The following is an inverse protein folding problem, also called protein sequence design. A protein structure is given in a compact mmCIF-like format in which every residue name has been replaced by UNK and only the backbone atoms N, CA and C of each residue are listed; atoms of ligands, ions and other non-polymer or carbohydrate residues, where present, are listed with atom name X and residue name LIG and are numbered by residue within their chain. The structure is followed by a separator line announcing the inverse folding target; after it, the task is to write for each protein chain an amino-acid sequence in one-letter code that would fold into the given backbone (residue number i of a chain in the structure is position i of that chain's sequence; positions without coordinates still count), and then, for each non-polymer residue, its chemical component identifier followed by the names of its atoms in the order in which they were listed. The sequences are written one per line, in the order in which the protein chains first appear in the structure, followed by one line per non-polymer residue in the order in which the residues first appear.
data_IF_810830051922
#
_entry.id   IF_810830051922
#
_cell.length_a   1.000
_cell.length_b   1.000
_cell.length_c   1.000
_cell.angle_alpha   90.00
_cell.angle_beta   90.00
_cell.angle_gamma   90.00
#
_symmetry.space_group_name_H-M   'P 1'
#
loop_
_entity.id
_entity.type
_entity.pdbx_description
1 polymer ?
2 non-polymer ?
3 non-polymer ?
4 water ?
#
# COMPACT_ATOMS: atom_id res chain seq x y z
N UNK A 1 -4.61 -8.44 -8.39
CA UNK A 1 -3.34 -8.01 -7.76
C UNK A 1 -2.85 -6.69 -8.34
N UNK A 2 -1.96 -6.04 -7.60
CA UNK A 2 -1.39 -4.76 -7.97
C UNK A 2 -0.60 -4.84 -9.27
N UNK A 3 -0.65 -3.75 -10.02
CA UNK A 3 0.06 -3.62 -11.27
C UNK A 3 1.54 -3.43 -10.94
N UNK A 4 2.40 -4.38 -11.34
CA UNK A 4 3.83 -4.23 -11.05
C UNK A 4 4.46 -3.02 -11.76
N UNK A 5 3.76 -2.46 -12.72
CA UNK A 5 4.27 -1.31 -13.44
C UNK A 5 3.58 -0.03 -13.01
N UNK A 6 2.90 -0.07 -11.87
CA UNK A 6 2.18 1.11 -11.39
C UNK A 6 2.97 2.42 -11.32
N UNK A 7 4.25 2.34 -10.97
CA UNK A 7 5.08 3.54 -10.84
C UNK A 7 5.24 4.31 -12.15
N UNK A 8 5.12 3.62 -13.28
CA UNK A 8 5.22 4.29 -14.57
C UNK A 8 3.84 4.42 -15.21
N UNK A 9 2.94 3.50 -14.88
CA UNK A 9 1.60 3.52 -15.45
C UNK A 9 0.69 4.57 -14.83
N UNK A 10 0.94 4.92 -13.58
CA UNK A 10 0.10 5.89 -12.88
C UNK A 10 0.79 7.21 -12.63
N UNK A 11 -0.02 8.24 -12.43
CA UNK A 11 0.48 9.58 -12.11
C UNK A 11 0.58 9.71 -10.59
N UNK A 12 1.62 10.40 -10.13
CA UNK A 12 1.78 10.69 -8.70
C UNK A 12 0.87 11.91 -8.60
N UNK A 13 0.00 11.92 -7.59
CA UNK A 13 -0.93 13.02 -7.43
C UNK A 13 -0.81 13.71 -6.08
N UNK A 14 -0.19 13.03 -5.12
CA UNK A 14 -0.06 13.60 -3.79
C UNK A 14 0.97 12.91 -2.92
N UNK A 15 0.98 13.26 -1.65
CA UNK A 15 1.92 12.72 -0.68
C UNK A 15 1.14 12.46 0.62
N UNK A 16 1.54 11.43 1.35
CA UNK A 16 0.91 11.10 2.60
C UNK A 16 1.93 10.48 3.55
N UNK A 17 2.14 11.14 4.68
CA UNK A 17 3.06 10.64 5.69
C UNK A 17 4.46 10.34 5.21
N UNK A 18 4.96 11.11 4.26
CA UNK A 18 6.31 10.88 3.78
C UNK A 18 6.42 10.08 2.50
N UNK A 19 5.32 9.50 2.03
CA UNK A 19 5.37 8.76 0.78
C UNK A 19 4.43 9.32 -0.28
N UNK A 20 4.74 9.02 -1.53
CA UNK A 20 3.94 9.47 -2.65
C UNK A 20 2.68 8.65 -2.78
N UNK A 21 1.68 9.24 -3.41
CA UNK A 21 0.41 8.59 -3.64
C UNK A 21 0.19 8.65 -5.14
N UNK A 22 -0.05 7.50 -5.74
CA UNK A 22 -0.29 7.41 -7.18
C UNK A 22 -1.79 7.35 -7.40
N UNK A 23 -2.26 8.21 -8.29
CA UNK A 23 -3.68 8.26 -8.59
C UNK A 23 -4.17 7.23 -9.60
N UNK A 24 -5.45 7.32 -10.01
CA UNK A 24 -6.43 8.33 -9.60
C UNK A 24 -6.83 8.20 -8.13
N UNK A 25 -7.22 9.32 -7.56
CA UNK A 25 -7.67 9.39 -6.19
C UNK A 25 -8.94 10.24 -6.22
N UNK A 26 -10.06 9.62 -5.89
CA UNK A 26 -11.36 10.29 -5.83
C UNK A 26 -12.01 9.70 -4.60
N UNK A 27 -11.70 10.27 -3.43
CA UNK A 27 -12.25 9.79 -2.17
C UNK A 27 -13.77 9.82 -2.20
N UNK A 28 -14.42 8.90 -1.46
CA UNK A 28 -13.77 7.88 -0.64
C UNK A 28 -13.66 6.51 -1.30
N UNK A 29 -14.23 6.38 -2.49
CA UNK A 29 -14.24 5.10 -3.19
C UNK A 29 -12.94 4.71 -3.89
N UNK A 30 -12.19 5.70 -4.34
CA UNK A 30 -10.94 5.46 -5.07
C UNK A 30 -9.80 6.17 -4.36
N UNK A 31 -8.92 5.37 -3.77
CA UNK A 31 -7.79 5.90 -3.01
C UNK A 31 -6.41 5.67 -3.58
N UNK A 32 -6.30 4.88 -4.64
CA UNK A 32 -5.03 4.63 -5.30
C UNK A 32 -4.00 3.81 -4.54
N UNK A 33 -2.74 4.00 -4.91
CA UNK A 33 -1.64 3.29 -4.31
C UNK A 33 -0.76 4.20 -3.46
N UNK A 34 -0.44 3.75 -2.25
CA UNK A 34 0.43 4.49 -1.34
C UNK A 34 1.79 3.84 -1.28
N UNK A 35 2.85 4.62 -1.49
CA UNK A 35 4.21 4.09 -1.43
C UNK A 35 4.94 3.90 -2.74
N UNK A 36 6.27 3.98 -2.69
CA UNK A 36 7.13 3.82 -3.86
C UNK A 36 8.02 2.58 -3.66
N UNK A 37 8.70 2.50 -2.52
CA UNK A 37 9.55 1.35 -2.24
C UNK A 37 8.63 0.18 -1.91
N UNK A 38 7.65 0.44 -1.04
CA UNK A 38 6.65 -0.54 -0.62
C UNK A 38 5.30 0.06 -1.02
N UNK A 39 4.76 -0.39 -2.15
CA UNK A 39 3.49 0.12 -2.65
C UNK A 39 2.32 -0.75 -2.29
N UNK A 40 1.28 -0.13 -1.73
CA UNK A 40 0.07 -0.82 -1.31
C UNK A 40 -1.12 -0.22 -2.05
N UNK A 41 -1.80 -1.04 -2.84
CA UNK A 41 -2.97 -0.61 -3.59
C UNK A 41 -4.18 -0.58 -2.64
N UNK A 42 -4.56 0.62 -2.20
CA UNK A 42 -5.68 0.82 -1.28
C UNK A 42 -7.00 0.35 -1.87
N UNK A 43 -7.08 0.32 -3.20
CA UNK A 43 -8.29 -0.13 -3.86
C UNK A 43 -8.40 -1.67 -3.87
N UNK A 44 -7.31 -2.36 -3.56
CA UNK A 44 -7.36 -3.82 -3.51
C UNK A 44 -7.36 -4.30 -2.07
N UNK A 45 -6.61 -3.61 -1.22
CA UNK A 45 -6.49 -3.97 0.19
C UNK A 45 -7.84 -4.12 0.86
N UNK A 46 -7.99 -5.24 1.55
CA UNK A 46 -9.22 -5.57 2.26
C UNK A 46 -8.99 -5.64 3.76
N UNK A 47 -7.84 -5.13 4.21
CA UNK A 47 -7.46 -5.11 5.62
C UNK A 47 -7.32 -6.50 6.25
N UNK A 48 -6.71 -7.42 5.51
CA UNK A 48 -6.48 -8.77 6.00
C UNK A 48 -5.50 -8.72 7.18
N UNK A 49 -4.45 -7.91 7.05
CA UNK A 49 -3.50 -7.77 8.13
C UNK A 49 -2.32 -8.72 8.20
N UNK A 50 -2.17 -9.62 7.24
CA UNK A 50 -1.06 -10.55 7.25
C UNK A 50 0.24 -9.79 7.09
N UNK A 51 0.22 -8.72 6.31
CA UNK A 51 1.43 -7.92 6.10
C UNK A 51 1.97 -7.36 7.42
N UNK A 52 1.09 -6.72 8.18
CA UNK A 52 1.43 -6.17 9.48
C UNK A 52 1.86 -7.33 10.40
N UNK A 53 1.20 -8.47 10.26
CA UNK A 53 1.51 -9.64 11.06
C UNK A 53 2.87 -10.30 10.74
N UNK A 54 3.40 -10.03 9.55
CA UNK A 54 4.65 -10.62 9.13
C UNK A 54 5.87 -9.71 9.17
N UNK A 55 5.67 -8.42 8.90
CA UNK A 55 6.78 -7.47 8.85
C UNK A 55 7.55 -7.31 10.14
N UNK A 56 8.85 -7.67 10.12
CA UNK A 56 9.69 -7.56 11.30
C UNK A 56 10.21 -6.15 11.59
N UNK A 57 10.11 -5.23 10.62
CA UNK A 57 10.62 -3.87 10.81
C UNK A 57 9.61 -2.72 10.84
N UNK A 58 8.35 -3.04 11.13
CA UNK A 58 7.29 -2.04 11.27
C UNK A 58 7.18 -1.03 10.15
N UNK A 59 6.95 -1.55 8.95
CA UNK A 59 6.80 -0.72 7.77
C UNK A 59 5.38 -0.15 7.69
N UNK A 60 4.41 -0.95 8.12
CA UNK A 60 3.00 -0.59 8.06
C UNK A 60 2.31 -0.20 9.37
N UNK A 61 1.23 0.57 9.22
CA UNK A 61 0.37 0.98 10.31
C UNK A 61 -1.04 1.01 9.73
N UNK A 62 -2.05 0.86 10.57
CA UNK A 62 -3.41 0.91 10.10
C UNK A 62 -3.74 2.37 9.85
N UNK A 63 -4.45 2.62 8.76
CA UNK A 63 -4.85 3.95 8.36
C UNK A 63 -6.33 3.85 8.00
N UNK A 64 -7.16 4.64 8.67
CA UNK A 64 -8.60 4.61 8.43
C UNK A 64 -9.04 5.24 7.13
N UNK A 65 -9.93 4.55 6.44
CA UNK A 65 -10.45 5.03 5.18
C UNK A 65 -11.94 4.74 5.18
N UNK A 66 -12.70 5.52 5.96
CA UNK A 66 -14.15 5.32 6.02
C UNK A 66 -14.83 5.58 4.67
N UNK A 67 -15.71 4.68 4.25
CA UNK A 67 -16.42 4.86 3.00
C UNK A 67 -15.86 4.07 1.84
N UNK A 68 -14.73 3.41 2.04
CA UNK A 68 -14.14 2.63 0.97
C UNK A 68 -14.86 1.30 0.90
N UNK A 69 -15.21 0.86 -0.32
CA UNK A 69 -15.91 -0.41 -0.52
C UNK A 69 -15.13 -1.69 -0.21
N UNK A 70 -13.81 -1.67 -0.32
CA UNK A 70 -13.01 -2.87 -0.05
C UNK A 70 -12.81 -3.12 1.45
N UNK A 71 -12.62 -2.04 2.20
CA UNK A 71 -12.45 -2.08 3.66
C UNK A 71 -12.36 -0.64 4.15
N UNK A 72 -12.55 -0.45 5.45
CA UNK A 72 -12.52 0.88 6.03
C UNK A 72 -11.23 1.16 6.76
N UNK A 73 -10.25 0.31 6.50
CA UNK A 73 -8.94 0.44 7.10
C UNK A 73 -7.97 -0.13 6.08
N UNK A 74 -6.76 0.41 6.04
CA UNK A 74 -5.74 -0.05 5.10
C UNK A 74 -4.36 -0.09 5.76
N UNK A 75 -3.50 -0.97 5.26
CA UNK A 75 -2.12 -1.06 5.75
C UNK A 75 -1.33 0.03 4.97
N UNK A 76 -0.97 1.10 5.68
CA UNK A 76 -0.23 2.23 5.10
C UNK A 76 1.28 2.07 5.37
N UNK A 77 2.11 2.13 4.31
CA UNK A 77 3.58 2.00 4.37
C UNK A 77 4.29 3.23 4.95
N UNK A 78 3.88 3.62 6.16
CA UNK A 78 4.43 4.78 6.84
C UNK A 78 5.97 4.76 6.92
N UNK A 79 6.55 3.58 7.17
CA UNK A 79 8.01 3.44 7.26
C UNK A 79 8.57 2.64 6.09
N UNK A 80 8.12 2.94 4.87
CA UNK A 80 8.60 2.21 3.69
C UNK A 80 10.12 2.13 3.58
N UNK A 81 10.83 3.15 4.05
CA UNK A 81 12.28 3.15 3.97
C UNK A 81 13.01 2.23 4.94
N UNK A 82 12.29 1.63 5.88
CA UNK A 82 12.89 0.71 6.82
C UNK A 82 12.90 -0.69 6.20
N UNK A 83 12.19 -0.84 5.09
CA UNK A 83 12.08 -2.13 4.42
C UNK A 83 13.43 -2.80 4.17
N UNK A 84 13.55 -4.05 4.60
CA UNK A 84 14.78 -4.80 4.38
C UNK A 84 14.57 -5.84 3.29
N UNK A 85 13.50 -5.64 2.53
CA UNK A 85 13.14 -6.48 1.40
C UNK A 85 13.02 -7.96 1.71
N UNK A 86 12.14 -8.27 2.67
CA UNK A 86 11.86 -9.63 3.10
C UNK A 86 10.94 -10.33 2.10
N UNK A 87 10.13 -9.53 1.40
CA UNK A 87 9.17 -10.00 0.40
C UNK A 87 8.06 -10.82 1.04
N UNK A 88 8.00 -10.79 2.37
CA UNK A 88 7.00 -11.55 3.11
C UNK A 88 5.61 -10.99 2.87
N UNK A 89 5.47 -9.68 3.04
CA UNK A 89 4.19 -9.01 2.86
C UNK A 89 3.65 -9.27 1.47
N UNK A 90 4.53 -9.18 0.48
CA UNK A 90 4.15 -9.40 -0.91
C UNK A 90 3.48 -10.77 -1.09
N UNK A 91 4.02 -11.76 -0.38
CA UNK A 91 3.52 -13.13 -0.45
C UNK A 91 2.38 -13.49 0.48
N UNK A 92 2.28 -12.80 1.62
CA UNK A 92 1.21 -13.09 2.59
C UNK A 92 -0.13 -12.40 2.29
N UNK A 93 -0.10 -11.32 1.52
CA UNK A 93 -1.33 -10.63 1.20
C UNK A 93 -2.24 -11.53 0.36
N UNK A 94 -3.45 -11.86 0.87
CA UNK A 94 -4.38 -12.71 0.12
C UNK A 94 -4.87 -12.12 -1.20
N UNK A 95 -4.80 -10.80 -1.34
CA UNK A 95 -5.24 -10.14 -2.57
C UNK A 95 -4.11 -9.55 -3.43
N UNK A 96 -2.87 -9.87 -3.07
CA UNK A 96 -1.70 -9.39 -3.81
C UNK A 96 -1.75 -7.88 -4.05
N UNK A 97 -1.98 -7.13 -2.97
CA UNK A 97 -2.11 -5.68 -3.04
C UNK A 97 -0.81 -4.93 -2.84
N UNK A 98 0.26 -5.65 -2.53
CA UNK A 98 1.56 -5.07 -2.25
C UNK A 98 2.64 -5.36 -3.29
N UNK A 99 3.44 -4.34 -3.60
CA UNK A 99 4.57 -4.47 -4.53
C UNK A 99 5.76 -3.74 -3.92
N UNK A 100 6.88 -4.45 -3.78
CA UNK A 100 8.09 -3.87 -3.20
C UNK A 100 9.19 -3.74 -4.25
N UNK A 101 9.70 -2.52 -4.44
CA UNK A 101 10.76 -2.26 -5.41
C UNK A 101 11.91 -1.57 -4.71
N UNK A 102 13.04 -2.29 -4.53
CA UNK A 102 14.20 -1.68 -3.87
C UNK A 102 14.60 -0.48 -4.70
N UNK A 103 14.94 0.64 -4.05
CA UNK A 103 15.34 1.86 -4.77
C UNK A 103 16.65 1.70 -5.55
X LIG B 1 -0.18 6.58 2.95
X LIG C 1 -4.21 -5.17 3.06
X LIG C 1 -3.04 -7.30 2.11
X LIG C 1 -2.08 -6.15 4.21
X LIG C 1 -5.30 -7.05 2.30
X LIG C 1 -3.95 -5.41 5.30
X LIG C 1 -2.12 -5.17 2.12
X LIG C 1 -2.21 -8.40 3.94
X LIG D 1 9.69 -4.93 3.48
X LIG D 1 8.38 -5.71 5.72
X LIG D 1 7.46 -6.37 3.35
X LIG D 1 10.70 -5.68 5.44
X LIG D 1 9.40 -6.80 2.13
X LIG D 1 7.58 -4.20 4.14
X LIG D 1 7.54 -7.80 5.16
#
# INVERSE_FOLDING_TARGET
GIDPNYRTNRQVVGEHSGHKVYGPVEPPKVLGIHGTIVGVDFDLCIADGSCINACPVNVFQWYDTPGHPASEKKADPVNEQACIFCMACVNVCPVAAIDVKPP
ZN ZN
F3S FE1 FE3 FE4 S1 S2 S3 S4
F3S FE1 FE3 FE4 S1 S2 S3 S4
#
